data_IF_419274249987
#
_entry.id   IF_419274249987
#
_cell.length_a   1.000
_cell.length_b   1.000
_cell.length_c   1.000
_cell.angle_alpha   90.00
_cell.angle_beta   90.00
_cell.angle_gamma   90.00
#
_symmetry.space_group_name_H-M   'P 1'
#
loop_
_entity.id
_entity.type
_entity.pdbx_description
1 polymer ?
#
# COMPACT_ATOMS: atom_id res chain seq x y z
N UNK A 1 13.41 -62.02 -11.87
CA UNK A 1 12.94 -62.14 -10.58
C UNK A 1 12.64 -60.67 -10.49
N UNK A 2 11.34 -60.68 -9.30
CA UNK A 2 10.85 -59.24 -9.59
C UNK A 2 11.75 -58.58 -7.84
N UNK A 3 12.24 -57.37 -7.98
CA UNK A 3 12.48 -57.16 -6.86
C UNK A 3 11.81 -56.10 -6.15
N UNK A 4 11.30 -56.54 -4.97
CA UNK A 4 10.32 -56.13 -4.08
C UNK A 4 11.17 -54.91 -3.48
N UNK A 5 10.02 -53.86 -2.98
CA UNK A 5 11.26 -52.70 -2.40
C UNK A 5 11.04 -53.11 -1.27
N UNK A 6 12.08 -52.82 -0.55
CA UNK A 6 12.61 -52.63 0.99
C UNK A 6 11.50 -51.67 2.21
N UNK A 7 11.18 -51.77 3.00
CA UNK A 7 10.72 -50.92 3.96
C UNK A 7 11.37 -50.29 3.95
N UNK A 8 12.69 -49.89 4.12
CA UNK A 8 13.70 -48.99 4.31
C UNK A 8 13.84 -47.68 3.24
N UNK A 9 13.83 -48.22 1.95
CA UNK A 9 13.67 -47.47 0.81
C UNK A 9 12.33 -47.04 0.82
N UNK A 10 11.24 -47.45 1.27
CA UNK A 10 9.72 -46.70 0.94
C UNK A 10 9.94 -45.63 2.44
N UNK A 11 10.65 -45.66 3.47
CA UNK A 11 10.90 -44.88 4.52
C UNK A 11 11.65 -43.43 4.27
N UNK A 12 12.82 -43.86 3.39
CA UNK A 12 13.66 -42.78 2.81
C UNK A 12 13.14 -42.26 1.79
N UNK A 13 11.82 -42.38 0.61
CA UNK A 13 11.51 -41.80 -0.12
C UNK A 13 9.93 -40.71 1.01
N UNK A 14 9.55 -41.56 1.43
CA UNK A 14 8.81 -40.76 2.10
C UNK A 14 9.09 -39.25 2.89
N UNK A 15 10.31 -39.52 3.78
CA UNK A 15 11.00 -38.66 4.34
C UNK A 15 11.62 -37.58 3.04
N UNK A 16 11.80 -37.97 1.83
CA UNK A 16 12.54 -36.77 0.97
C UNK A 16 11.52 -36.13 0.92
N UNK A 17 10.38 -36.75 0.33
CA UNK A 17 9.00 -36.17 0.06
C UNK A 17 8.37 -35.03 0.83
N UNK A 18 8.65 -35.74 2.10
CA UNK A 18 7.91 -34.73 3.18
C UNK A 18 8.53 -33.23 2.95
N UNK A 19 10.00 -33.27 3.14
CA UNK A 19 11.18 -32.27 3.31
C UNK A 19 10.77 -31.43 1.86
N UNK A 20 10.48 -32.21 0.68
CA UNK A 20 10.32 -31.40 -0.49
C UNK A 20 9.19 -30.11 -0.37
N UNK A 21 7.96 -31.17 0.47
CA UNK A 21 6.76 -30.61 0.39
C UNK A 21 7.12 -29.30 1.45
N UNK A 22 7.19 -29.30 2.29
CA UNK A 22 7.39 -28.33 3.82
C UNK A 22 8.96 -27.35 2.68
N UNK A 23 9.34 -27.69 1.88
CA UNK A 23 10.23 -26.42 1.55
C UNK A 23 9.61 -25.92 0.34
N UNK A 24 8.60 -26.64 -0.63
CA UNK A 24 7.43 -25.90 -1.64
C UNK A 24 6.53 -24.64 -0.36
N UNK A 25 6.35 -25.22 0.07
CA UNK A 25 5.07 -24.46 0.91
C UNK A 25 5.85 -23.15 2.17
N UNK A 26 6.95 -23.31 2.29
CA UNK A 26 7.60 -22.11 2.48
C UNK A 26 7.94 -21.63 1.89
N UNK A 27 8.63 -21.69 0.36
CA UNK A 27 8.57 -21.03 -0.45
C UNK A 27 7.29 -19.69 -0.97
N UNK A 28 6.44 -20.56 -1.09
CA UNK A 28 4.93 -20.01 -1.24
C UNK A 28 4.49 -19.31 -0.23
N UNK A 29 4.61 -19.22 1.15
CA UNK A 29 4.41 -18.56 2.25
C UNK A 29 5.07 -16.71 2.55
N UNK A 30 6.31 -17.01 1.42
CA UNK A 30 6.88 -16.00 1.40
C UNK A 30 6.51 -15.22 0.13
N UNK A 31 6.31 -15.66 -0.84
CA UNK A 31 5.57 -15.24 -1.91
C UNK A 31 4.73 -14.22 -2.04
N UNK A 32 3.30 -15.08 -1.19
CA UNK A 32 1.86 -14.21 -0.75
C UNK A 32 2.58 -13.21 0.51
N UNK A 33 2.99 -13.14 1.10
CA UNK A 33 3.42 -12.02 2.21
C UNK A 33 4.24 -10.89 0.93
N UNK A 34 5.08 -11.57 0.10
CA UNK A 34 6.16 -10.45 -0.72
C UNK A 34 5.08 -9.19 -1.68
N UNK A 35 3.84 -10.17 -2.08
CA UNK A 35 3.01 -9.80 -2.91
C UNK A 35 1.65 -8.81 -1.99
N UNK A 36 1.79 -8.94 -1.01
CA UNK A 36 0.68 -7.99 -0.58
C UNK A 36 1.69 -6.90 -0.38
N UNK A 37 2.83 -6.93 0.58
CA UNK A 37 3.64 -6.03 0.96
C UNK A 37 3.55 -5.07 -0.28
N UNK A 38 4.26 -5.64 -1.66
CA UNK A 38 4.32 -4.63 -2.87
C UNK A 38 2.82 -3.73 -2.81
N UNK A 39 2.08 -4.76 -2.96
CA UNK A 39 0.64 -4.04 -3.31
C UNK A 39 0.28 -2.97 -2.45
N UNK A 40 0.26 -2.98 -1.22
CA UNK A 40 0.91 -1.91 -0.05
C UNK A 40 1.47 -0.55 -0.78
N UNK A 41 2.62 -1.13 -1.05
CA UNK A 41 3.58 -0.12 -1.53
C UNK A 41 2.95 0.67 -2.94
N UNK A 42 2.57 0.10 -3.48
CA UNK A 42 2.17 0.56 -4.99
C UNK A 42 0.91 1.72 -4.64
N UNK A 43 0.03 0.88 -3.42
CA UNK A 43 -1.30 1.90 -3.51
C UNK A 43 -1.10 3.01 -2.79
N UNK A 44 0.68 2.90 -1.60
CA UNK A 44 0.65 4.18 -0.97
C UNK A 44 1.58 5.30 -1.90
N UNK A 45 2.07 5.16 -3.09
CA UNK A 45 2.89 5.32 -4.10
C UNK A 45 1.50 6.13 -4.60
N UNK A 46 0.87 5.70 -5.22
CA UNK A 46 -0.38 6.35 -5.83
C UNK A 46 -0.80 7.39 -5.21
N UNK A 47 -1.28 6.88 -4.27
CA UNK A 47 -2.06 7.78 -3.00
C UNK A 47 -1.23 9.21 -2.93
N UNK A 48 0.31 9.05 -2.43
CA UNK A 48 1.32 10.36 -2.66
C UNK A 48 1.52 10.65 -3.82
N UNK A 49 0.88 10.42 -5.05
CA UNK A 49 1.42 10.97 -6.47
C UNK A 49 -0.15 11.92 -6.47
N UNK A 50 -1.37 11.34 -6.16
CA UNK A 50 -2.79 11.58 -5.98
C UNK A 50 -2.61 13.20 -5.23
N UNK A 51 -1.69 13.17 -3.53
CA UNK A 51 -1.96 13.98 -3.08
C UNK A 51 -1.14 15.15 -3.50
N UNK A 52 -0.03 15.13 -3.92
CA UNK A 52 1.06 16.09 -4.87
C UNK A 52 0.40 17.13 -5.78
N UNK A 53 -0.04 16.06 -6.46
CA UNK A 53 -1.30 16.50 -7.36
C UNK A 53 -2.18 17.59 -7.62
N UNK A 54 -3.23 17.01 -6.12
CA UNK A 54 -4.18 18.09 -5.88
C UNK A 54 -3.33 19.34 -5.02
N UNK A 55 -2.03 19.40 -4.41
CA UNK A 55 -1.48 20.25 -4.31
C UNK A 55 -1.31 21.50 -4.68
N UNK A 56 -0.61 20.43 -5.99
CA UNK A 56 -0.33 21.54 -7.29
C UNK A 56 -1.24 22.03 -8.18
N UNK A 57 -2.10 21.28 -8.04
CA UNK A 57 -3.96 22.14 -8.45
C UNK A 57 -3.94 23.30 -7.95
N UNK A 58 -3.89 23.36 -6.83
CA UNK A 58 -4.55 24.41 -5.73
C UNK A 58 -3.39 25.38 -5.90
N UNK A 59 -2.20 25.69 -5.93
CA UNK A 59 -1.20 26.35 -6.21
C UNK A 59 -1.19 27.35 -7.67
N UNK A 60 -1.88 26.02 -8.38
CA UNK A 60 -1.80 26.63 -9.94
C UNK A 60 -3.05 27.28 -10.17
N UNK A 61 -3.94 26.97 -8.95
CA UNK A 61 -5.49 27.68 -9.38
C UNK A 61 -5.37 29.18 -8.78
N UNK A 62 -4.55 29.03 -7.73
CA UNK A 62 -4.24 30.25 -6.80
C UNK A 62 -3.29 31.68 -7.32
N UNK A 63 -2.79 30.81 -8.39
CA UNK A 63 -2.19 31.86 -8.74
C UNK A 63 -2.81 32.14 -10.37
N UNK A 64 -3.45 31.58 -11.09
CA UNK A 64 -4.43 31.75 -12.25
C UNK A 64 -5.59 33.16 -11.64
N UNK A 65 -5.64 32.91 -10.47
CA UNK A 65 -6.93 33.55 -9.99
C UNK A 65 -6.40 34.71 -9.59
N UNK A 66 -4.98 35.14 -9.51
CA UNK A 66 -4.18 36.32 -9.02
C UNK A 66 -4.71 36.77 -7.48
N UNK A 67 -4.58 35.52 -6.92
CA UNK A 67 -4.20 35.21 -5.69
C UNK A 67 -3.35 36.20 -4.75
N UNK A 68 -3.02 37.01 -4.09
CA UNK A 68 -1.98 37.91 -3.62
C UNK A 68 -0.96 36.63 -2.51
N UNK A 69 -1.40 35.69 -2.30
CA UNK A 69 -1.01 34.28 -1.98
C UNK A 69 -0.82 33.34 -2.66
N UNK A 70 0.19 32.76 -3.15
CA UNK A 70 0.23 31.33 -3.58
C UNK A 70 -0.13 29.96 -3.09
N UNK A 71 -0.06 30.36 -1.38
CA UNK A 71 -0.59 29.10 -0.69
C UNK A 71 -1.80 29.42 0.07
N UNK A 72 -2.94 30.95 -0.27
CA UNK A 72 -4.15 30.82 0.24
C UNK A 72 -4.61 29.12 0.20
N UNK A 73 -5.25 29.22 1.28
CA UNK A 73 -6.15 27.84 1.85
C UNK A 73 -5.38 26.97 2.06
N UNK A 74 -4.04 26.70 2.37
CA UNK A 74 -3.08 26.05 3.03
C UNK A 74 -2.89 26.28 4.76
N UNK A 75 -3.54 25.65 5.33
CA UNK A 75 -3.06 25.56 6.73
C UNK A 75 -2.20 25.69 7.26
N UNK A 76 -1.87 26.24 8.59
CA UNK A 76 -0.63 26.40 9.10
C UNK A 76 0.55 25.55 9.07
N UNK A 77 1.77 26.42 8.65
CA UNK A 77 3.04 25.75 8.20
C UNK A 77 3.65 24.38 9.23
N UNK A 78 3.11 24.52 10.78
CA UNK A 78 3.78 23.77 11.69
C UNK A 78 2.68 22.55 11.55
N UNK A 79 1.84 22.27 11.29
CA UNK A 79 0.98 21.41 11.51
C UNK A 79 0.96 20.46 9.74
N UNK A 80 1.02 18.96 9.80
CA UNK A 80 0.95 18.59 8.67
C UNK A 80 -0.67 18.74 7.98
N UNK A 81 -0.78 18.61 6.65
CA UNK A 81 -2.16 18.65 6.37
C UNK A 81 -2.18 17.42 5.68
N UNK A 82 -3.40 17.25 5.62
CA UNK A 82 -4.27 16.09 5.15
C UNK A 82 -5.22 16.62 3.48
N UNK A 83 -4.70 15.82 2.81
CA UNK A 83 -5.38 16.05 1.66
C UNK A 83 -6.17 14.87 0.84
N UNK A 84 -7.46 15.06 0.34
CA UNK A 84 -8.52 13.95 0.17
C UNK A 84 -9.05 14.55 -1.03
N UNK A 85 -9.17 13.79 -1.89
CA UNK A 85 -10.30 13.61 -3.42
C UNK A 85 -11.62 15.08 -2.70
N UNK A 86 -11.70 14.89 -2.12
CA UNK A 86 -13.07 16.15 -1.75
C UNK A 86 -12.47 17.44 -1.63
N UNK A 87 -10.80 17.84 -0.95
CA UNK A 87 -10.12 18.70 -0.84
C UNK A 87 -10.63 19.54 -2.51
N UNK A 88 -10.29 19.06 -3.16
CA UNK A 88 -10.39 19.74 -5.08
C UNK A 88 -12.15 20.18 -4.90
N UNK A 89 -12.61 19.54 -4.60
CA UNK A 89 -14.03 20.45 -4.58
C UNK A 89 -14.76 21.73 -3.99
N UNK A 90 -13.79 21.93 -3.45
CA UNK A 90 -14.10 23.80 -2.62
C UNK A 90 -14.29 23.62 -1.22
N UNK A 91 -13.58 22.09 -0.56
CA UNK A 91 -13.55 21.92 1.05
C UNK A 91 -12.04 22.52 1.36
N UNK A 92 -12.18 22.60 2.36
CA UNK A 92 -11.24 23.37 3.29
C UNK A 92 -10.09 22.32 3.20
N UNK A 93 -8.17 22.57 2.93
CA UNK A 93 -7.68 21.66 3.51
C UNK A 93 -7.48 21.34 4.88
N UNK A 94 -7.83 20.26 5.45
CA UNK A 94 -7.94 19.91 6.82
C UNK A 94 -6.95 19.85 7.81
N UNK A 95 -6.57 20.74 8.80
CA UNK A 95 -4.79 20.39 9.39
C UNK A 95 -4.79 18.78 9.86
N UNK A 96 -3.73 17.98 9.51
CA UNK A 96 -3.45 16.30 9.93
C UNK A 96 -3.84 16.52 11.83
N UNK A 97 -5.18 15.94 12.04
CA UNK A 97 -5.43 15.82 13.42
C UNK A 97 -4.49 14.29 13.53
N UNK A 98 -3.15 14.63 14.42
CA UNK A 98 -2.49 12.84 14.33
C UNK A 98 -3.04 12.13 15.90
N UNK A 99 -4.49 12.02 15.31
CA UNK A 99 -5.51 10.73 16.42
C UNK A 99 -5.51 9.77 15.30
N UNK A 100 -3.97 8.76 15.30
CA UNK A 100 -3.98 7.68 14.67
C UNK A 100 -5.56 7.48 13.79
N UNK A 101 -6.09 8.81 12.68
CA UNK A 101 -6.74 8.22 11.42
C UNK A 101 -5.96 7.34 10.53
N UNK A 102 -5.45 6.55 10.56
CA UNK A 102 -5.06 5.54 8.97
C UNK A 102 -6.13 6.13 8.03
N UNK A 103 -5.48 6.74 7.17
CA UNK A 103 -6.45 6.52 5.86
C UNK A 103 -7.26 5.47 5.70
N UNK A 104 -8.69 5.89 6.07
CA UNK A 104 -9.45 4.92 5.56
C UNK A 104 -9.71 4.75 4.58
N UNK A 105 -9.24 3.98 3.50
CA UNK A 105 -9.57 3.58 2.41
C UNK A 105 -10.71 2.78 2.71
N UNK A 106 -11.64 3.33 2.08
CA UNK A 106 -13.31 3.03 1.80
C UNK A 106 -13.08 2.07 0.64
N UNK A 107 -13.16 1.11 1.18
CA UNK A 107 -12.82 -0.37 -0.12
C UNK A 107 -13.82 -0.54 -0.50
N UNK A 108 -15.42 -0.02 -0.86
CA UNK A 108 -16.48 -0.09 -1.48
C UNK A 108 -16.82 0.83 -2.43
N UNK A 109 -15.98 1.37 -3.18
CA UNK A 109 -15.83 1.93 -4.17
C UNK A 109 -15.08 1.39 -5.49
N UNK A 110 -15.43 -0.18 -6.03
CA UNK A 110 -15.18 -0.21 -7.64
C UNK A 110 -16.45 -1.05 -7.36
#
# INVERSE_FOLDING_TARGET
MRKGFTIVEVAISIFIILIAVIGVYSAFAVVVILASDNSNKFMASYLAQEGIEIVRNIRDSNWVLGQEEWNAGFVDRDQGIEVDYLTRSGNEIQPWIGDGNYLNIDVRGF
#
